data_IF_589139238479
#
_entry.id   IF_589139238479
#
_cell.length_a   1.000
_cell.length_b   1.000
_cell.length_c   1.000
_cell.angle_alpha   90.00
_cell.angle_beta   90.00
_cell.angle_gamma   90.00
#
_symmetry.space_group_name_H-M   'P 1'
#
loop_
_entity.id
_entity.type
_entity.pdbx_description
1 polymer ?
#
# COMPACT_ATOMS: atom_id res chain seq x y z
N UNK A 1 13.73 8.76 -22.23
CA UNK A 1 13.61 7.66 -20.48
C UNK A 1 12.20 6.66 -20.76
N UNK A 2 12.83 6.12 -19.61
CA UNK A 2 12.24 5.50 -19.66
C UNK A 2 10.69 5.87 -18.59
N UNK A 3 9.59 5.32 -18.91
CA UNK A 3 8.17 5.57 -18.00
C UNK A 3 7.92 3.94 -17.20
N UNK A 4 7.49 4.83 -16.11
CA UNK A 4 6.83 3.37 -15.51
C UNK A 4 5.75 2.92 -15.93
N UNK A 5 5.88 1.79 -15.95
CA UNK A 5 4.64 1.11 -16.53
C UNK A 5 3.21 1.03 -15.74
N UNK A 6 3.06 1.25 -14.89
CA UNK A 6 2.13 0.75 -13.90
C UNK A 6 1.90 2.85 -13.69
N UNK A 7 0.65 3.82 -14.26
CA UNK A 7 0.49 4.54 -14.09
C UNK A 7 -1.16 4.55 -13.56
N UNK A 8 -1.44 5.92 -12.90
CA UNK A 8 -2.34 6.43 -12.72
C UNK A 8 -3.82 6.21 -13.62
N UNK A 9 -5.02 5.07 -13.53
CA UNK A 9 -6.03 5.33 -14.63
C UNK A 9 -6.95 6.13 -13.85
N UNK A 10 -8.28 6.25 -14.70
CA UNK A 10 -9.27 6.84 -14.15
C UNK A 10 -10.58 5.92 -13.78
N UNK A 11 -10.32 5.07 -13.38
CA UNK A 11 -11.45 3.90 -13.44
C UNK A 11 -11.31 4.44 -11.77
N UNK A 12 -13.03 4.13 -11.49
CA UNK A 12 -13.74 4.22 -10.12
C UNK A 12 -13.11 3.07 -9.14
N UNK A 13 -12.37 3.38 -8.44
CA UNK A 13 -11.74 2.62 -7.32
C UNK A 13 -13.22 1.45 -6.83
N UNK A 14 -14.25 2.29 -6.36
CA UNK A 14 -15.20 1.39 -5.93
C UNK A 14 -15.86 0.23 -7.08
N UNK A 15 -15.70 0.69 -7.97
CA UNK A 15 -16.19 -0.50 -9.10
C UNK A 15 -14.83 -1.27 -9.53
N UNK A 16 -14.10 -1.28 -9.15
CA UNK A 16 -12.80 -2.15 -9.38
C UNK A 16 -13.11 -3.25 -8.03
N UNK A 17 -13.71 -2.77 -6.93
CA UNK A 17 -13.64 -3.26 -5.43
C UNK A 17 -14.86 -4.47 -5.75
N UNK A 18 -15.86 -3.86 -6.58
CA UNK A 18 -17.10 -4.80 -6.73
C UNK A 18 -16.95 -5.84 -7.97
N UNK A 19 -15.99 -5.60 -8.51
CA UNK A 19 -15.42 -6.57 -9.58
C UNK A 19 -14.98 -7.73 -8.57
N UNK A 20 -14.35 -8.04 -7.96
CA UNK A 20 -13.57 -8.94 -6.83
C UNK A 20 -14.16 -10.15 -6.49
N UNK A 21 -14.04 -11.30 -7.33
CA UNK A 21 -14.87 -12.39 -7.28
C UNK A 21 -14.95 -13.22 -6.19
N UNK A 22 -13.90 -13.25 -5.16
CA UNK A 22 -14.39 -13.65 -4.06
C UNK A 22 -14.99 -12.77 -2.69
N UNK A 23 -15.87 -13.50 -2.67
CA UNK A 23 -16.85 -12.41 -1.44
C UNK A 23 -16.16 -12.08 -0.44
N UNK A 24 -15.51 -12.66 0.20
CA UNK A 24 -14.35 -12.22 1.61
C UNK A 24 -13.11 -11.35 1.10
N UNK A 25 -12.38 -11.91 -0.29
CA UNK A 25 -11.75 -10.71 -0.37
C UNK A 25 -12.35 -9.44 -0.44
N UNK A 26 -13.25 -9.82 -1.44
CA UNK A 26 -14.36 -8.03 -1.98
C UNK A 26 -14.26 -7.28 -0.54
N UNK A 27 -15.13 -7.83 0.28
CA UNK A 27 -15.32 -7.54 1.82
C UNK A 27 -14.05 -6.73 2.56
N UNK A 28 -12.64 -7.52 2.50
CA UNK A 28 -11.60 -7.74 3.31
C UNK A 28 -10.98 -5.94 2.12
N UNK A 29 -10.97 -6.15 0.90
CA UNK A 29 -10.96 -4.91 0.16
C UNK A 29 -11.50 -3.50 0.63
N UNK A 30 -13.13 -3.70 1.11
CA UNK A 30 -13.84 -2.74 1.28
C UNK A 30 -13.10 -2.55 2.46
N UNK A 31 -12.66 -2.75 3.66
CA UNK A 31 -11.95 -2.55 4.81
C UNK A 31 -11.13 -2.26 4.83
N UNK A 32 -9.90 -2.52 3.83
CA UNK A 32 -8.95 -1.63 3.43
C UNK A 32 -8.74 -0.53 3.03
N UNK A 33 -10.03 -0.17 1.83
CA UNK A 33 -9.87 1.02 1.74
C UNK A 33 -10.56 2.30 2.71
N UNK A 34 -10.75 2.03 3.65
CA UNK A 34 -11.77 2.68 4.81
C UNK A 34 -10.64 3.25 5.59
N UNK A 35 -9.53 1.91 5.61
CA UNK A 35 -8.15 2.00 6.64
C UNK A 35 -7.03 2.87 5.98
N UNK A 36 -6.47 2.63 4.79
CA UNK A 36 -6.15 3.42 4.23
C UNK A 36 -6.59 5.24 3.77
N UNK A 37 -7.60 5.32 3.76
CA UNK A 37 -8.38 6.60 3.65
C UNK A 37 -8.13 7.51 4.62
N UNK A 38 -8.67 6.57 6.35
CA UNK A 38 -8.79 7.44 7.21
C UNK A 38 -6.81 7.65 7.93
N UNK A 39 -6.00 6.88 7.57
CA UNK A 39 -4.50 7.10 7.33
C UNK A 39 -3.72 7.84 6.82
N UNK A 40 -4.31 7.66 5.48
CA UNK A 40 -3.70 9.04 4.88
C UNK A 40 -4.37 10.58 4.30
N UNK A 41 -5.65 10.30 5.01
CA UNK A 41 -6.24 11.05 3.97
C UNK A 41 -6.93 11.85 2.90
N UNK A 42 -6.35 10.80 2.33
CA UNK A 42 -6.25 10.92 0.54
C UNK A 42 -7.31 10.00 0.13
N UNK A 43 -7.88 10.00 -1.15
CA UNK A 43 -8.66 9.78 -2.35
C UNK A 43 -8.19 8.50 -2.50
N UNK A 44 -8.55 7.85 -2.82
CA UNK A 44 -7.56 6.13 -3.81
C UNK A 44 -7.43 6.63 -5.36
N UNK A 45 -6.96 5.72 -5.61
CA UNK A 45 -6.83 5.85 -7.27
C UNK A 45 -5.92 4.98 -7.67
N UNK A 46 -6.94 4.58 -9.09
CA UNK A 46 -6.23 3.38 -9.70
C UNK A 46 -5.17 3.53 -10.50
N UNK A 47 -3.94 2.62 -10.20
CA UNK A 47 -2.60 2.45 -10.78
C UNK A 47 -2.44 0.96 -11.30
N UNK A 48 -2.51 1.02 -12.91
CA UNK A 48 -2.19 -0.12 -13.36
C UNK A 48 -4.24 -0.76 -13.27
N UNK A 49 -4.38 -2.10 -13.27
CA UNK A 49 -5.32 -2.89 -13.49
C UNK A 49 -5.83 -3.05 -12.17
N UNK A 50 -5.20 -3.56 -11.42
CA UNK A 50 -5.40 -4.09 -10.31
C UNK A 50 -4.76 -3.50 -8.60
N UNK A 51 -4.02 -2.60 -9.05
CA UNK A 51 -3.35 -1.09 -7.53
C UNK A 51 -4.51 -0.36 -7.23
N UNK A 52 -4.04 -0.22 -6.06
CA UNK A 52 -4.84 1.04 -5.07
C UNK A 52 -4.17 1.94 -4.60
N UNK A 53 -4.21 3.08 -4.96
CA UNK A 53 -3.22 3.56 -4.44
C UNK A 53 -3.15 5.31 -3.96
N UNK A 54 -2.95 5.65 -2.88
CA UNK A 54 -2.57 6.50 -2.00
C UNK A 54 -1.79 7.48 -2.28
N UNK A 55 -2.06 8.59 -2.02
CA UNK A 55 -0.67 9.97 -2.40
C UNK A 55 0.02 9.28 -3.74
N UNK A 56 0.65 10.18 -3.91
CA UNK A 56 2.10 9.85 -5.19
C UNK A 56 3.30 10.57 -4.67
N UNK A 57 4.44 10.26 -5.19
CA UNK A 57 6.02 10.94 -4.91
C UNK A 57 6.26 10.40 -6.22
N UNK A 58 7.88 11.66 -6.48
CA UNK A 58 8.02 11.34 -7.85
C UNK A 58 9.51 10.91 -7.15
N UNK A 59 9.98 9.88 -7.70
CA UNK A 59 11.04 8.99 -7.44
C UNK A 59 12.20 9.57 -8.83
N UNK A 60 13.46 9.33 -8.15
CA UNK A 60 14.94 9.61 -9.20
C UNK A 60 15.75 8.71 -8.65
N UNK A 61 16.14 7.89 -9.83
CA UNK A 61 17.33 6.93 -9.49
C UNK A 61 18.95 7.42 -9.87
N UNK A 62 20.09 6.27 -9.07
CA UNK A 62 20.94 7.38 -9.42
C UNK A 62 21.62 7.26 -11.26
N UNK A 63 21.17 6.40 -11.90
CA UNK A 63 20.95 5.85 -13.54
C UNK A 63 20.11 6.59 -14.02
N UNK A 64 19.57 7.81 -13.42
CA UNK A 64 18.66 9.24 -14.26
C UNK A 64 17.25 8.68 -14.22
N UNK A 65 16.29 7.25 -14.23
CA UNK A 65 15.37 6.67 -14.43
C UNK A 65 14.50 7.47 -13.30
N UNK A 66 13.61 8.29 -13.54
CA UNK A 66 13.04 8.73 -12.43
C UNK A 66 11.18 8.58 -13.12
N UNK A 67 10.02 8.51 -12.02
CA UNK A 67 8.60 8.75 -12.52
C UNK A 67 8.10 8.93 -11.22
N UNK A 68 6.56 8.61 -11.49
CA UNK A 68 5.54 8.92 -10.21
C UNK A 68 5.43 7.36 -9.76
N UNK A 69 4.92 7.36 -8.53
CA UNK A 69 3.87 6.45 -8.48
C UNK A 69 3.39 6.44 -6.92
N UNK A 70 2.68 5.37 -6.24
CA UNK A 70 1.77 5.42 -4.92
C UNK A 70 2.64 5.69 -3.91
N UNK A 71 2.49 6.80 -3.06
CA UNK A 71 2.78 6.79 -1.75
C UNK A 71 2.65 5.15 -0.90
N UNK A 72 1.57 4.89 -1.19
CA UNK A 72 1.01 3.56 0.11
C UNK A 72 -0.06 2.83 -1.03
N UNK A 73 -0.50 2.05 -0.29
CA UNK A 73 -1.82 1.11 -1.20
C UNK A 73 -1.83 -0.35 -0.73
N UNK A 74 -2.59 -0.69 -1.80
CA UNK A 74 -3.17 -1.96 -1.89
C UNK A 74 -3.74 -2.84 -2.90
N UNK A 75 -3.85 -3.83 -3.34
CA UNK A 75 -3.76 -4.41 -4.90
C UNK A 75 -4.70 -5.94 -3.82
N UNK A 76 -6.02 -6.41 -4.31
CA UNK A 76 -6.85 -7.19 -3.88
C UNK A 76 -6.47 -8.39 -5.13
N UNK A 77 -5.51 -9.23 -4.37
CA UNK A 77 -5.19 -10.00 -5.51
C UNK A 77 -6.18 -11.56 -5.66
N UNK A 78 -6.46 -12.76 -6.30
CA UNK A 78 -6.83 -13.52 -5.95
C UNK A 78 -6.68 -14.89 -5.05
N UNK A 79 -5.05 -14.64 -4.59
CA UNK A 79 -4.92 -15.48 -3.50
C UNK A 79 -4.27 -14.81 -2.29
N UNK A 80 -4.26 -13.31 -2.09
CA UNK A 80 -3.88 -12.75 -1.26
C UNK A 80 -3.97 -11.33 -1.73
N UNK A 81 -4.47 -10.44 -0.66
CA UNK A 81 -4.02 -9.15 -0.52
C UNK A 81 -2.49 -8.77 -0.60
N UNK A 82 -2.19 -7.64 -1.48
CA UNK A 82 -0.55 -7.09 -1.50
C UNK A 82 -0.90 -5.58 -0.89
N UNK A 83 -0.37 -5.72 0.11
CA UNK A 83 -0.48 -4.39 0.73
C UNK A 83 1.56 -3.67 0.44
N UNK A 84 0.90 -2.37 0.14
CA UNK A 84 2.33 -1.39 -0.64
C UNK A 84 3.24 -0.49 0.74
N UNK A 85 4.20 -1.33 1.29
CA UNK A 85 4.59 -0.38 2.47
C UNK A 85 5.90 -0.20 2.17
N UNK A 86 5.88 1.45 1.65
CA UNK A 86 7.09 2.12 1.11
C UNK A 86 8.06 2.64 1.79
N UNK A 87 8.09 3.01 3.01
CA UNK A 87 9.10 3.29 3.90
C UNK A 87 9.14 2.68 4.63
N UNK A 88 9.51 1.50 4.53
CA UNK A 88 10.55 0.40 5.12
C UNK A 88 11.87 0.83 5.22
N UNK A 89 12.36 1.34 4.26
CA UNK A 89 13.68 1.33 3.79
C UNK A 89 14.35 2.71 4.11
N UNK A 90 13.33 3.57 4.88
CA UNK A 90 13.85 5.23 4.76
C UNK A 90 14.83 5.45 5.88
N UNK A 91 14.84 4.64 7.16
CA UNK A 91 15.61 4.98 8.04
C UNK A 91 15.78 3.57 9.01
N UNK A 92 17.09 3.60 10.12
CA UNK A 92 16.62 2.13 11.07
C UNK A 92 15.85 2.41 11.96
N UNK A 93 15.03 3.86 11.90
CA UNK A 93 13.88 3.58 13.03
C UNK A 93 12.87 3.31 12.66
N UNK A 94 12.41 3.17 11.23
CA UNK A 94 11.22 3.16 10.89
C UNK A 94 11.40 1.75 10.71
N UNK A 95 12.33 1.27 10.37
CA UNK A 95 12.69 -0.35 10.18
C UNK A 95 12.35 -1.12 11.23
N UNK A 96 12.98 -0.83 12.30
CA UNK A 96 13.15 -0.75 13.76
C UNK A 96 11.33 -1.47 14.17
N UNK A 97 10.60 0.06 14.04
CA UNK A 97 9.40 -0.37 14.44
C UNK A 97 8.80 -1.23 13.64
N UNK A 98 8.78 -1.53 12.44
CA UNK A 98 7.82 -2.50 11.49
C UNK A 98 8.35 -3.66 11.81
N UNK A 99 9.55 -3.49 12.19
CA UNK A 99 9.69 -5.24 12.73
C UNK A 99 8.86 -5.94 14.06
N UNK A 100 9.19 -4.66 14.73
CA UNK A 100 7.87 -4.73 16.05
C UNK A 100 6.90 -4.80 15.72
N UNK A 101 6.74 -4.05 14.46
CA UNK A 101 4.73 -4.52 14.28
C UNK A 101 4.11 -5.59 13.75
N UNK A 102 5.61 -5.92 13.18
CA UNK A 102 5.00 -7.20 12.68
C UNK A 102 5.29 -8.32 13.33
N UNK A 103 6.14 -8.31 14.40
CA UNK A 103 5.94 -9.16 15.23
C UNK A 103 4.67 -9.72 16.02
N UNK A 104 3.57 -8.40 16.06
CA UNK A 104 2.54 -8.50 16.16
C UNK A 104 1.37 -8.35 15.36
N UNK A 105 1.24 -8.20 14.33
CA UNK A 105 0.49 -8.79 12.72
C UNK A 105 -0.44 -9.70 13.07
N UNK A 106 0.30 -11.16 12.86
CA UNK A 106 -0.41 -12.70 12.77
C UNK A 106 0.52 -12.98 11.60
N UNK A 107 -0.66 -13.20 10.70
CA UNK A 107 -0.32 -14.77 9.92
C UNK A 107 0.29 -13.51 8.45
N UNK A 108 1.09 -13.68 7.86
CA UNK A 108 1.70 -13.28 6.70
C UNK A 108 2.85 -13.29 6.01
N UNK A 109 3.31 -13.01 4.61
CA UNK A 109 4.12 -13.12 4.00
C UNK A 109 4.84 -11.96 3.70
N UNK A 110 5.75 -11.92 2.98
CA UNK A 110 6.58 -10.54 3.07
C UNK A 110 7.50 -10.63 1.64
N UNK A 111 7.58 -9.76 1.18
CA UNK A 111 8.34 -9.82 -0.67
C UNK A 111 9.00 -8.22 -0.09
N UNK A 112 9.70 -7.33 -0.61
CA UNK A 112 10.40 -6.44 -0.85
C UNK A 112 9.48 -4.88 0.00
N UNK A 113 8.50 -4.40 -1.18
CA UNK A 113 7.92 -3.43 -0.12
C UNK A 113 7.38 -3.51 -0.43
N UNK A 114 6.67 -5.40 -0.05
CA UNK A 114 4.71 -5.59 0.04
C UNK A 114 4.75 -6.65 1.13
N UNK A 115 3.51 -6.59 1.85
CA UNK A 115 2.96 -7.51 3.04
C UNK A 115 2.23 -8.15 2.30
N UNK A 116 1.93 -9.19 2.56
CA UNK A 116 1.18 -10.10 1.48
C UNK A 116 -0.08 -10.53 2.83
N UNK A 117 -1.04 -10.83 2.54
CA UNK A 117 -2.25 -11.64 3.55
C UNK A 117 -3.17 -11.99 2.66
N UNK A 118 -3.54 -13.06 3.50
CA UNK A 118 -4.24 -14.48 3.01
C UNK A 118 -5.75 -13.64 3.11
N UNK A 119 -6.29 -13.41 4.23
CA UNK A 119 -7.96 -12.44 4.79
C UNK A 119 -7.51 -11.69 5.57
N UNK A 120 -7.83 -10.94 5.95
CA UNK A 120 -8.13 -9.52 7.47
C UNK A 120 -8.29 -10.68 8.56
N UNK A 121 -8.85 -11.66 8.30
CA UNK A 121 -9.35 -12.48 9.58
C UNK A 121 -7.86 -12.96 10.15
N UNK A 122 -7.06 -12.96 9.53
CA UNK A 122 -6.00 -14.01 10.47
C UNK A 122 -4.37 -12.50 10.94
N UNK A 123 -5.16 -11.09 10.51
CA UNK A 123 -4.30 -10.29 11.26
C UNK A 123 -4.58 -9.08 12.15
N UNK A 124 -4.25 -8.99 13.03
CA UNK A 124 -4.06 -7.78 14.03
C UNK A 124 -4.42 -6.46 13.03
N UNK A 125 -5.67 -5.86 12.86
CA UNK A 125 -6.14 -4.81 12.11
C UNK A 125 -5.64 -3.47 12.56
N UNK A 126 -5.63 -3.25 13.70
CA UNK A 126 -5.04 -2.60 14.82
C UNK A 126 -3.32 -2.27 14.53
N UNK A 127 -2.78 -3.23 14.34
CA UNK A 127 -1.41 -3.25 14.04
C UNK A 127 -0.86 -3.43 12.69
N UNK A 128 -2.02 -3.44 11.56
CA UNK A 128 -1.77 -2.93 10.28
C UNK A 128 -2.27 -1.64 10.39
N UNK A 129 -3.33 -0.99 10.54
CA UNK A 129 -3.18 0.34 10.52
C UNK A 129 -1.88 1.14 11.24
N UNK A 130 -1.41 0.76 12.30
CA UNK A 130 -0.19 1.19 12.73
C UNK A 130 1.01 1.19 11.74
N UNK A 131 0.86 -0.07 11.29
CA UNK A 131 2.57 -0.32 10.17
C UNK A 131 1.70 1.08 9.06
N UNK A 132 1.13 0.85 8.23
CA UNK A 132 0.53 1.97 7.51
C UNK A 132 0.35 3.33 7.29
N UNK A 133 0.77 3.59 8.81
CA UNK A 133 0.47 5.10 9.41
C UNK A 133 2.46 5.12 9.68
N UNK A 134 2.64 4.44 10.01
CA UNK A 134 4.29 4.49 10.13
C UNK A 134 4.95 4.28 8.55
N UNK A 135 4.82 4.11 7.93
CA UNK A 135 4.84 3.91 6.10
C UNK A 135 4.59 5.23 6.12
N UNK A 136 3.54 5.47 5.82
CA UNK A 136 3.37 6.79 5.67
C UNK A 136 3.58 7.82 5.64
N UNK A 137 4.06 8.36 7.32
CA UNK A 137 5.21 9.26 7.69
C UNK A 137 6.42 9.08 7.14
N UNK A 138 6.95 8.17 7.16
CA UNK A 138 8.08 7.83 6.61
C UNK A 138 8.59 8.33 4.96
N UNK A 139 7.33 8.23 4.11
CA UNK A 139 7.65 8.26 2.67
C UNK A 139 7.20 9.89 2.86
N UNK A 140 6.17 10.20 3.73
CA UNK A 140 6.48 11.77 3.91
C UNK A 140 7.14 12.63 4.30
N UNK A 141 8.41 11.86 5.12
CA UNK A 141 9.69 12.53 5.37
C UNK A 141 10.69 12.73 3.83
N UNK A 142 10.68 11.19 3.60
CA UNK A 142 11.86 11.14 2.58
C UNK A 142 11.28 12.23 1.28
N UNK A 143 10.05 11.96 0.82
CA UNK A 143 9.31 12.75 -0.38
C UNK A 143 8.61 13.80 0.58
N UNK A 144 8.39 15.18 0.25
CA UNK A 144 7.60 15.92 1.63
C UNK A 144 6.86 15.95 0.54
N UNK A 145 5.04 16.31 0.53
CA UNK A 145 4.35 16.49 0.00
C UNK A 145 4.34 18.29 -0.84
N UNK A 146 4.20 18.93 -1.47
CA UNK A 146 4.04 20.00 -2.14
C UNK A 146 2.90 20.71 -1.89
#
# INVERSE_FOLDING_TARGET
MSENKTKPTARVVEEFIDTVEHDGKRADAKVLDDLFRRVTGEAPVMWGPTMIGYGTYHYRYDSGREGDFLRTGFSPRKAKHSIYLMGGYCDDVTSARNDELLSRLGKFSQGKSCLYINKLADVDLDVLEELVRVNWVAMNTLYPPN
#
